data_IF_797369197724
#
_entry.id   IF_797369197724
#
_cell.length_a   1.000
_cell.length_b   1.000
_cell.length_c   1.000
_cell.angle_alpha   90.00
_cell.angle_beta   90.00
_cell.angle_gamma   90.00
#
_symmetry.space_group_name_H-M   'P 1'
#
loop_
_entity.id
_entity.type
_entity.pdbx_description
1 polymer ?
#
# COMPACT_ATOMS: atom_id res chain seq x y z
N UNK A 1 -11.35 15.20 -8.09
CA UNK A 1 -10.40 14.53 -6.76
C UNK A 1 -11.22 13.50 -6.43
N UNK A 2 -11.36 12.31 -7.01
CA UNK A 2 -11.90 11.33 -5.99
C UNK A 2 -11.32 10.55 -4.72
N UNK A 3 -12.53 11.14 -3.65
CA UNK A 3 -12.42 10.44 -2.62
C UNK A 3 -12.03 8.93 -2.95
N UNK A 4 -11.13 8.38 -2.11
CA UNK A 4 -10.56 6.89 -1.99
C UNK A 4 -11.91 5.94 -1.17
N UNK A 5 -12.64 5.19 -1.79
CA UNK A 5 -13.68 4.57 -0.40
C UNK A 5 -12.88 4.01 0.35
N UNK A 6 -13.57 3.18 1.34
CA UNK A 6 -12.96 2.34 2.09
C UNK A 6 -13.56 0.47 1.19
N UNK A 7 -12.54 -0.10 0.95
CA UNK A 7 -12.45 -1.20 0.90
C UNK A 7 -11.95 -2.12 1.93
N UNK A 8 -12.20 -3.68 2.19
CA UNK A 8 -11.17 -4.70 2.87
C UNK A 8 -9.76 -4.21 2.11
N UNK A 9 -9.79 -5.14 0.88
CA UNK A 9 -8.67 -5.16 -0.07
C UNK A 9 -7.65 -3.06 -0.10
N UNK A 10 -8.43 -1.89 0.15
CA UNK A 10 -7.98 -0.56 0.03
C UNK A 10 -7.24 -0.71 1.79
N UNK A 11 -7.88 -1.06 2.39
CA UNK A 11 -7.54 -0.90 4.06
C UNK A 11 -6.27 -1.98 4.13
N UNK A 12 -6.08 -3.26 3.57
CA UNK A 12 -5.34 -4.02 3.95
C UNK A 12 -3.74 -3.37 3.26
N UNK A 13 -4.12 -3.20 1.96
CA UNK A 13 -2.84 -2.34 1.32
C UNK A 13 -2.49 -0.76 1.64
N UNK A 14 -2.94 -0.68 2.35
CA UNK A 14 -2.57 1.27 3.38
C UNK A 14 -2.48 0.24 4.56
N UNK A 15 -2.39 -0.57 4.90
CA UNK A 15 -2.05 -1.13 6.31
C UNK A 15 -0.69 -1.79 6.28
N UNK A 16 -0.89 -2.22 5.06
CA UNK A 16 0.89 -3.10 4.59
C UNK A 16 2.09 -2.01 4.51
N UNK A 17 1.44 -0.74 3.81
CA UNK A 17 2.65 0.48 3.36
C UNK A 17 2.97 0.70 4.61
N UNK A 18 1.92 1.02 5.48
CA UNK A 18 2.16 1.40 6.93
C UNK A 18 3.39 0.58 7.44
N UNK A 19 3.28 -0.59 7.41
CA UNK A 19 4.00 -1.51 8.11
C UNK A 19 5.51 -1.58 7.63
N UNK A 20 5.71 -0.87 6.52
CA UNK A 20 7.28 -1.08 5.31
C UNK A 20 6.95 -1.82 4.34
N UNK A 21 5.24 -2.90 4.57
CA UNK A 21 5.30 -4.53 3.32
C UNK A 21 5.85 -4.15 2.43
N UNK A 22 5.88 -3.01 1.73
CA UNK A 22 5.58 -2.36 -0.09
C UNK A 22 6.49 -1.70 -0.19
N UNK A 23 7.13 -2.31 -1.78
CA UNK A 23 8.07 -1.78 -2.13
C UNK A 23 7.88 -1.60 -4.07
N UNK A 24 8.33 -0.55 -4.16
CA UNK A 24 8.45 -0.41 -5.86
C UNK A 24 9.75 -0.44 -6.61
N UNK A 25 10.61 -2.01 -7.43
CA UNK A 25 11.11 -1.54 -8.28
C UNK A 25 11.23 -1.40 -9.80
N UNK A 26 12.45 -0.32 -9.91
CA UNK A 26 12.49 0.35 -11.08
C UNK A 26 12.60 -0.95 -12.30
N UNK A 27 12.30 -2.11 -12.18
CA UNK A 27 13.33 -2.81 -13.17
C UNK A 27 11.86 -3.01 -14.56
N UNK A 28 10.93 -3.22 -14.19
CA UNK A 28 9.96 -3.22 -15.34
C UNK A 28 8.65 -2.49 -15.06
N UNK A 29 8.29 -1.61 -15.83
CA UNK A 29 7.22 -0.46 -16.17
C UNK A 29 5.51 -0.95 -15.59
N UNK A 30 6.07 -1.84 -14.66
CA UNK A 30 4.65 -2.71 -14.01
C UNK A 30 5.08 -2.45 -12.46
N UNK A 31 4.32 -2.84 -11.47
CA UNK A 31 4.42 -2.43 -10.13
C UNK A 31 5.03 -3.91 -10.13
N UNK A 32 5.97 -3.68 -8.94
CA UNK A 32 6.68 -4.60 -8.36
C UNK A 32 5.92 -5.00 -7.39
N UNK A 33 6.24 -6.73 -7.14
CA UNK A 33 5.95 -7.39 -5.64
C UNK A 33 5.73 -7.20 -4.78
N UNK A 34 4.81 -7.08 -3.94
CA UNK A 34 4.51 -6.80 -2.41
C UNK A 34 5.26 -7.82 -1.80
N UNK A 35 6.68 -7.11 -1.43
CA UNK A 35 7.60 -7.90 -0.70
C UNK A 35 6.98 -7.78 1.15
N UNK A 36 6.92 -9.03 1.85
CA UNK A 36 6.93 -9.18 3.17
C UNK A 36 8.04 -8.63 3.66
N UNK A 37 8.62 -7.76 4.28
CA UNK A 37 10.35 -6.93 4.84
C UNK A 37 10.41 -8.17 6.33
N UNK A 38 9.06 -8.68 7.06
CA UNK A 38 9.58 -9.52 7.64
C UNK A 38 10.28 -10.98 7.46
N UNK A 39 10.08 -11.57 6.46
CA UNK A 39 10.56 -12.76 5.85
C UNK A 39 11.57 -12.94 5.16
N UNK A 40 11.26 -11.69 3.65
CA UNK A 40 12.41 -11.41 3.05
C UNK A 40 12.16 -12.36 2.04
N UNK A 41 10.64 -12.85 1.42
CA UNK A 41 10.46 -14.08 0.63
C UNK A 41 9.54 -12.97 -0.62
N UNK A 42 9.83 -13.60 -1.76
CA UNK A 42 9.81 -12.59 -2.62
C UNK A 42 8.24 -13.59 -3.06
N UNK A 43 6.99 -13.12 -2.61
CA UNK A 43 5.62 -13.43 -3.44
C UNK A 43 5.20 -12.74 -4.62
N UNK A 44 4.52 -13.25 -5.36
CA UNK A 44 3.55 -12.43 -6.41
C UNK A 44 2.73 -11.40 -6.10
N UNK A 45 2.60 -10.30 -6.25
CA UNK A 45 1.44 -9.40 -6.03
C UNK A 45 0.31 -10.16 -6.48
N UNK A 46 -0.78 -9.83 -6.08
CA UNK A 46 -2.27 -10.30 -6.90
C UNK A 46 -2.33 -9.53 -7.68
N UNK A 47 -3.36 -8.53 -8.60
CA UNK A 47 -4.21 -8.06 -9.38
C UNK A 47 -4.59 -7.09 -8.27
N UNK A 48 -5.41 -7.86 -7.54
CA UNK A 48 -6.36 -7.05 -6.46
C UNK A 48 -5.19 -6.05 -5.77
N UNK A 49 -4.73 -6.59 -4.98
CA UNK A 49 -3.26 -5.65 -4.44
C UNK A 49 -3.04 -4.57 -5.32
N UNK A 50 -2.64 -4.80 -6.45
CA UNK A 50 -1.84 -3.62 -7.55
C UNK A 50 -2.93 -2.78 -7.70
N UNK A 51 -4.36 -2.98 -7.93
CA UNK A 51 -5.49 -2.02 -8.33
C UNK A 51 -5.60 -1.54 -6.98
N UNK A 52 -5.46 -2.21 -5.64
CA UNK A 52 -5.78 -1.42 -4.34
C UNK A 52 -4.32 -0.12 -4.08
N UNK A 53 -3.13 -0.75 -4.53
CA UNK A 53 -2.12 0.03 -4.37
C UNK A 53 -2.34 1.25 -5.64
N UNK A 54 -2.92 1.23 -6.86
CA UNK A 54 -2.61 2.35 -7.93
C UNK A 54 -4.21 2.95 -7.26
N UNK A 55 -4.88 2.61 -6.66
CA UNK A 55 -5.99 3.87 -6.47
C UNK A 55 -5.94 4.59 -5.18
N UNK A 56 -4.64 3.94 -3.87
CA UNK A 56 -4.34 4.49 -2.73
C UNK A 56 -3.33 5.47 -3.53
N UNK A 57 -2.56 5.69 -4.23
CA UNK A 57 -1.62 6.50 -5.04
C UNK A 57 -2.42 7.56 -5.81
N UNK A 58 -3.29 7.11 -6.73
CA UNK A 58 -4.44 8.09 -7.13
C UNK A 58 -5.07 8.85 -6.23
N UNK A 59 -5.44 8.35 -4.86
CA UNK A 59 -5.93 9.57 -3.86
C UNK A 59 -4.98 9.89 -2.91
N UNK A 60 -3.78 10.34 -3.73
CA UNK A 60 -2.64 10.54 -2.96
C UNK A 60 -2.66 10.77 -0.96
N UNK A 61 -2.84 9.14 -0.87
CA UNK A 61 -3.06 8.81 0.21
C UNK A 61 -1.39 7.69 0.64
N UNK A 62 -0.52 6.95 0.12
CA UNK A 62 0.35 6.58 -0.62
C UNK A 62 1.43 7.48 -1.59
N UNK A 63 3.03 7.31 -1.71
CA UNK A 63 3.78 8.31 -2.36
C UNK A 63 4.80 6.82 -2.39
N UNK A 64 6.11 6.93 -3.63
CA UNK A 64 6.77 6.20 -3.57
C UNK A 64 8.37 7.33 -3.52
N UNK A 65 8.69 6.81 -2.19
CA UNK A 65 10.38 7.56 -2.07
C UNK A 65 11.03 7.32 -3.59
N UNK A 66 11.10 7.91 -4.25
CA UNK A 66 12.08 8.36 -5.12
C UNK A 66 13.70 8.47 -5.07
N UNK A 67 13.60 9.08 -3.89
CA UNK A 67 14.64 9.90 -3.35
C UNK A 67 15.95 8.76 -2.67
N UNK A 68 15.12 7.77 -2.07
CA UNK A 68 15.89 6.39 -1.35
C UNK A 68 15.67 5.16 -2.29
N UNK A 69 17.03 4.58 -3.42
CA UNK A 69 17.17 3.13 -3.59
C UNK A 69 17.41 2.79 -2.54
N UNK A 70 16.51 1.64 -2.02
CA UNK A 70 17.43 0.75 -1.26
C UNK A 70 17.94 -1.02 -2.14
N UNK A 71 18.12 -1.66 -1.51
CA UNK A 71 19.02 -3.12 -2.40
C UNK A 71 17.64 -3.47 -3.06
N UNK A 72 16.20 -3.23 -2.57
CA UNK A 72 15.64 -3.73 -3.26
C UNK A 72 14.22 -2.85 -4.40
N UNK A 73 14.38 -1.90 -3.74
CA UNK A 73 13.85 -0.81 -4.80
C UNK A 73 13.55 0.81 -4.25
N UNK A 74 12.36 0.87 -4.55
CA UNK A 74 11.86 2.18 -4.01
C UNK A 74 10.98 1.75 -2.74
N UNK A 75 11.27 2.69 -1.22
CA UNK A 75 10.00 2.56 -0.37
C UNK A 75 8.68 3.13 -0.97
N UNK A 76 7.62 2.39 -0.81
CA UNK A 76 6.41 2.82 -0.62
C UNK A 76 5.94 3.59 0.69
N UNK A 77 5.74 5.00 0.72
CA UNK A 77 4.80 5.40 2.14
C UNK A 77 3.87 5.62 2.02
N UNK A 78 3.24 6.05 3.48
CA UNK A 78 1.93 6.69 3.61
C UNK A 78 2.06 8.49 3.06
N UNK A 79 1.43 9.06 2.81
CA UNK A 79 1.15 10.71 2.60
C UNK A 79 0.68 11.24 3.71
N UNK A 80 0.80 12.30 3.81
CA UNK A 80 0.28 13.19 5.54
C UNK A 80 -0.86 12.98 5.42
N UNK A 81 -1.83 12.54 4.09
CA UNK A 81 -3.36 12.63 3.97
C UNK A 81 -3.68 10.97 4.49
N UNK A 82 -3.07 10.14 4.21
CA UNK A 82 -3.22 8.53 4.25
C UNK A 82 -3.37 8.64 5.56
N UNK A 83 -2.46 8.80 6.60
CA UNK A 83 -2.38 8.53 7.65
C UNK A 83 -4.34 8.45 8.71
N UNK A 84 -4.91 10.05 8.36
CA UNK A 84 -6.24 10.11 9.00
C UNK A 84 -7.37 9.16 8.38
N UNK A 85 -6.79 8.65 6.92
CA UNK A 85 -7.86 7.50 6.27
C UNK A 85 -7.27 6.44 6.92
N UNK A 86 -6.16 6.07 6.86
CA UNK A 86 -5.84 4.62 7.94
C UNK A 86 -6.27 4.26 8.70
N UNK A 87 -6.87 5.74 9.89
CA UNK A 87 -6.95 5.54 11.40
C UNK A 87 -8.60 5.48 11.20
N UNK A 88 -9.26 6.14 9.89
CA UNK A 88 -10.80 6.03 9.88
C UNK A 88 -11.16 4.86 9.37
N UNK A 89 -10.16 4.26 8.50
CA UNK A 89 -10.69 2.67 7.84
C UNK A 89 -10.21 1.75 8.65
N UNK A 90 -9.31 1.73 9.73
CA UNK A 90 -9.39 0.60 10.94
C UNK A 90 -10.42 0.60 11.83
N UNK A 91 -11.52 1.37 12.23
CA UNK A 91 -12.66 1.27 12.73
C UNK A 91 -13.59 1.06 11.67
N UNK A 92 -13.48 0.82 10.69
CA UNK A 92 -14.77 0.23 9.66
C UNK A 92 -14.32 -1.43 9.24
N UNK A 93 -12.91 -1.32 9.25
CA UNK A 93 -12.21 -2.77 9.11
C UNK A 93 -12.53 -3.21 10.40
N UNK A 94 -12.32 -3.36 11.50
CA UNK A 94 -12.53 -4.00 13.28
C UNK A 94 -14.33 -4.39 13.04
N UNK A 95 -15.56 -3.44 12.35
CA UNK A 95 -16.47 -3.53 12.20
C UNK A 95 -16.73 -4.47 11.61
N UNK A 96 -15.98 -4.68 10.23
CA UNK A 96 -16.04 -5.76 9.15
C UNK A 96 -15.61 -7.39 9.41
N UNK A 97 -14.55 -7.27 10.47
CA UNK A 97 -14.42 -8.48 10.89
C UNK A 97 -14.68 -9.00 12.24
N UNK A 98 -15.87 -8.25 12.48
CA UNK A 98 -16.30 -8.43 14.00
C UNK A 98 -17.70 -9.29 13.50
N UNK A 99 -18.15 -8.88 12.65
CA UNK A 99 -19.32 -9.21 11.69
C UNK A 99 -19.18 -10.87 10.98
#
# INVERSE_FOLDING_TARGET
MSTAKFTVNRYQALAAVSQGKICYNNGLLEPAPGYDWVTGETSQMTDDLRHALRDLWAADLIDIDTHHLFERGHQVRITTRGYPTLRAWSVLARREYAA
#
